data_IF_827878549568
#
_entry.id   IF_827878549568
#
_cell.length_a   1.000
_cell.length_b   1.000
_cell.length_c   1.000
_cell.angle_alpha   90.00
_cell.angle_beta   90.00
_cell.angle_gamma   90.00
#
_symmetry.space_group_name_H-M   'P 1'
#
loop_
_entity.id
_entity.type
_entity.pdbx_description
1 polymer ?
#
# COMPACT_ATOMS: atom_id res chain seq x y z
N UNK A 1 -17.12 -1.85 -15.66
CA UNK A 1 -17.01 -2.40 -14.61
C UNK A 1 -16.24 -3.59 -15.13
N UNK A 2 -15.17 -4.26 -14.74
CA UNK A 2 -14.83 -5.64 -15.67
C UNK A 2 -15.00 -6.76 -13.91
N UNK A 3 -15.22 -8.02 -14.49
CA UNK A 3 -14.93 -8.81 -12.85
C UNK A 3 -13.39 -8.57 -12.49
N UNK A 4 -12.06 -9.11 -13.50
CA UNK A 4 -11.29 -8.67 -13.37
C UNK A 4 -10.66 -7.90 -12.53
N UNK A 5 -10.91 -6.46 -12.62
CA UNK A 5 -10.87 -5.29 -11.63
C UNK A 5 -11.37 -5.17 -10.48
N UNK A 6 -12.54 -5.91 -10.62
CA UNK A 6 -13.17 -6.28 -9.31
C UNK A 6 -12.41 -7.19 -8.43
N UNK A 7 -11.83 -8.32 -9.15
CA UNK A 7 -11.35 -9.30 -8.31
C UNK A 7 -10.30 -9.04 -7.96
N UNK A 8 -9.43 -7.60 -8.51
CA UNK A 8 -7.40 -7.25 -8.35
C UNK A 8 -8.15 -6.53 -7.11
N UNK A 9 -9.06 -5.12 -7.28
CA UNK A 9 -9.48 -4.42 -6.03
C UNK A 9 -9.86 -5.09 -4.71
N UNK A 10 -10.49 -5.90 -4.39
CA UNK A 10 -11.01 -6.85 -3.46
C UNK A 10 -9.45 -7.12 -2.63
N UNK A 11 -8.70 -7.69 -3.39
CA UNK A 11 -7.71 -8.13 -3.29
C UNK A 11 -6.85 -7.17 -2.52
N UNK A 12 -6.51 -6.17 -3.42
CA UNK A 12 -6.19 -4.97 -2.98
C UNK A 12 -6.21 -4.19 -1.75
N UNK A 13 -7.84 -4.24 -1.61
CA UNK A 13 -8.48 -3.64 -0.52
C UNK A 13 -7.85 -4.28 0.80
N UNK A 14 -8.27 -5.71 0.66
CA UNK A 14 -7.89 -6.60 1.50
C UNK A 14 -6.43 -6.29 2.08
N UNK A 15 -5.38 -6.06 1.69
CA UNK A 15 -3.85 -6.08 1.69
C UNK A 15 -3.95 -4.73 2.37
N UNK A 16 -4.56 -3.54 2.11
CA UNK A 16 -4.58 -2.14 2.95
C UNK A 16 -4.88 -2.27 3.80
N UNK A 17 -6.41 -3.06 4.15
CA UNK A 17 -7.05 -3.36 5.67
C UNK A 17 -5.87 -4.05 6.49
N UNK A 18 -5.42 -5.16 6.32
CA UNK A 18 -4.25 -6.00 7.17
C UNK A 18 -3.31 -5.19 6.92
N UNK A 19 -2.72 -4.27 6.48
CA UNK A 19 -1.59 -3.81 6.69
C UNK A 19 -1.87 -2.48 7.92
N UNK A 20 -2.82 -1.84 8.35
CA UNK A 20 -3.20 -1.20 8.85
C UNK A 20 -3.22 -1.37 10.17
N UNK A 21 -3.05 -2.44 11.06
CA UNK A 21 -2.44 -2.70 12.67
C UNK A 21 -0.87 -2.34 12.51
N UNK A 22 -0.18 -2.49 10.87
CA UNK A 22 1.41 -1.98 10.88
C UNK A 22 1.29 -0.57 11.06
N UNK A 23 0.53 0.00 10.65
CA UNK A 23 0.62 1.63 10.89
C UNK A 23 0.20 1.64 12.54
N UNK A 24 -0.34 1.46 12.79
CA UNK A 24 -1.17 1.47 14.57
C UNK A 24 -0.40 0.87 15.71
N UNK A 25 0.38 -0.15 15.26
CA UNK A 25 1.51 -0.45 16.20
C UNK A 25 2.66 -0.21 16.65
N UNK A 26 3.18 0.72 17.12
CA UNK A 26 4.51 1.16 17.54
C UNK A 26 5.63 0.35 17.45
N UNK A 27 5.44 -0.94 17.83
CA UNK A 27 6.26 -2.11 18.14
C UNK A 27 6.79 -2.70 17.21
N UNK A 28 5.80 -2.38 15.81
CA UNK A 28 5.98 -3.42 14.99
C UNK A 28 7.55 -3.32 13.96
N UNK A 29 8.29 -4.23 13.77
CA UNK A 29 9.52 -4.45 13.30
C UNK A 29 9.39 -4.09 11.63
N UNK A 30 8.56 -4.08 10.76
CA UNK A 30 8.79 -3.65 9.54
C UNK A 30 9.75 -2.44 9.04
N UNK A 31 10.67 -2.95 8.67
CA UNK A 31 11.75 -2.47 8.11
C UNK A 31 11.31 -1.13 7.28
N UNK A 32 11.65 0.16 7.70
CA UNK A 32 11.18 1.40 6.40
C UNK A 32 12.22 1.23 5.10
N UNK A 33 13.38 1.06 5.59
CA UNK A 33 14.38 1.33 3.88
C UNK A 33 14.09 0.55 2.98
N UNK A 34 13.61 -1.10 3.79
CA UNK A 34 14.08 -2.06 2.75
C UNK A 34 12.87 -2.56 2.64
N UNK A 35 11.77 -2.40 3.00
CA UNK A 35 10.75 -3.13 2.91
C UNK A 35 8.90 -1.96 2.32
N UNK A 36 9.19 -0.60 3.36
CA UNK A 36 8.55 0.33 3.50
C UNK A 36 8.43 1.23 2.38
N UNK A 37 9.28 1.92 1.92
CA UNK A 37 9.44 2.35 1.40
C UNK A 37 9.62 1.62 -0.49
N UNK A 38 10.21 1.14 -1.01
CA UNK A 38 9.82 0.38 -1.31
C UNK A 38 8.68 -0.53 -2.43
N UNK A 39 7.68 -0.70 -1.10
CA UNK A 39 6.62 -1.21 -0.96
C UNK A 39 5.74 -0.24 -1.54
N UNK A 40 5.48 1.09 -0.79
CA UNK A 40 4.82 2.35 -0.87
C UNK A 40 5.22 3.23 -2.63
N UNK A 41 6.26 3.32 -2.46
CA UNK A 41 6.79 3.41 -4.20
C UNK A 41 6.24 3.16 -5.27
N UNK A 42 6.62 0.98 -5.16
CA UNK A 42 5.76 0.40 -6.52
C UNK A 42 4.64 0.43 -6.56
N UNK A 43 3.88 0.52 -5.36
CA UNK A 43 1.93 0.81 -5.25
C UNK A 43 1.55 2.36 -5.82
N UNK A 44 2.38 3.30 -5.29
CA UNK A 44 2.13 4.42 -6.04
C UNK A 44 2.48 4.66 -7.85
N UNK A 45 3.35 4.01 -8.09
CA UNK A 45 3.81 3.68 -9.29
C UNK A 45 2.40 3.09 -10.42
N UNK A 46 2.23 1.85 -9.86
CA UNK A 46 0.87 1.43 -10.79
C UNK A 46 -0.13 1.83 -10.50
N UNK A 47 -0.43 2.69 -9.67
CA UNK A 47 -1.99 3.28 -9.81
C UNK A 47 -2.34 4.14 -10.93
N UNK A 48 -1.33 4.56 -11.23
CA UNK A 48 -1.66 5.53 -12.75
C UNK A 48 -1.76 4.60 -14.04
N UNK A 49 -0.74 3.50 -14.04
CA UNK A 49 -1.21 2.66 -15.03
C UNK A 49 -2.09 1.43 -14.99
N UNK A 50 -2.77 1.45 -14.21
CA UNK A 50 -4.27 0.83 -13.78
C UNK A 50 -5.05 1.63 -14.32
N UNK A 51 -5.51 2.86 -13.97
CA UNK A 51 -5.66 4.10 -14.54
C UNK A 51 -6.25 4.41 -15.92
N UNK A 52 -5.16 4.17 -16.60
CA UNK A 52 -4.80 4.90 -18.18
C UNK A 52 -5.33 2.91 -18.49
N UNK A 53 -4.96 2.02 -18.12
CA UNK A 53 -5.73 0.74 -18.65
C UNK A 53 -6.96 0.55 -18.11
N UNK A 54 -7.76 1.57 -18.06
CA UNK A 54 -9.48 1.32 -17.87
C UNK A 54 -9.65 0.75 -16.23
N UNK A 55 -8.90 -0.11 -15.60
CA UNK A 55 -8.90 -0.61 -14.31
C UNK A 55 -9.05 0.37 -13.18
N UNK A 56 -10.40 1.28 -13.26
CA UNK A 56 -10.50 2.72 -12.11
C UNK A 56 -10.43 2.12 -10.44
N UNK A 57 -11.32 1.08 -10.28
CA UNK A 57 -11.45 0.44 -9.13
C UNK A 57 -10.22 -0.09 -8.43
N UNK A 58 -9.68 -1.14 -9.39
CA UNK A 58 -8.11 -1.20 -8.92
C UNK A 58 -7.13 -0.12 -8.67
N UNK A 59 -7.12 1.18 -9.86
CA UNK A 59 -6.75 2.32 -9.28
C UNK A 59 -6.81 2.96 -7.90
N UNK A 60 -7.62 2.93 -7.61
CA UNK A 60 -8.52 3.45 -6.47
C UNK A 60 -7.99 2.54 -4.91
N UNK A 61 -7.97 1.15 -5.65
CA UNK A 61 -7.87 0.84 -4.25
C UNK A 61 -6.46 0.39 -3.73
N UNK A 62 -5.57 0.58 -5.23
CA UNK A 62 -4.07 0.46 -4.83
C UNK A 62 -3.43 1.54 -4.48
N UNK A 63 -4.36 3.29 -4.93
CA UNK A 63 -3.93 4.31 -4.10
C UNK A 63 -4.14 4.45 -2.52
N UNK A 64 -5.42 3.86 -2.13
CA UNK A 64 -5.79 3.30 -0.81
C UNK A 64 -4.49 3.10 -0.08
N UNK A 65 -4.05 1.49 -1.01
CA UNK A 65 -3.30 0.93 -0.27
C UNK A 65 -1.58 1.27 -0.30
N UNK A 66 -1.24 2.39 -1.03
CA UNK A 66 0.27 3.31 -1.31
C UNK A 66 -0.43 4.39 -0.16
N UNK A 67 -0.88 4.87 0.39
CA UNK A 67 -1.21 5.74 1.10
C UNK A 67 -1.17 5.09 2.52
N UNK A 68 -1.56 3.47 2.59
CA UNK A 68 -1.15 3.01 4.50
C UNK A 68 0.22 2.54 4.23
N UNK A 69 0.92 2.17 2.95
CA UNK A 69 2.33 2.21 3.21
C UNK A 69 3.32 3.30 3.08
N UNK A 70 2.75 4.36 2.80
CA UNK A 70 3.03 5.92 2.73
C UNK A 70 2.94 6.09 4.60
N UNK A 71 2.07 6.03 5.13
CA UNK A 71 1.98 6.14 6.92
C UNK A 71 2.81 5.25 7.43
N UNK A 72 2.76 3.94 6.90
CA UNK A 72 4.02 3.01 7.39
C UNK A 72 5.27 3.85 7.30
N UNK A 73 5.71 4.14 6.75
CA UNK A 73 6.92 4.89 6.16
C UNK A 73 7.16 6.15 7.28
N UNK A 74 5.71 6.84 7.13
CA UNK A 74 6.16 8.34 7.72
C UNK A 74 5.86 8.17 9.61
N UNK A 75 5.07 6.89 9.82
CA UNK A 75 4.92 7.28 11.75
C UNK A 75 6.51 5.91 11.93
N UNK A 76 7.11 5.06 11.10
CA UNK A 76 8.34 4.42 11.47
C UNK A 76 9.60 5.07 11.65
N UNK A 77 10.36 4.63 12.83
CA UNK A 77 11.99 5.76 12.43
C UNK A 77 12.91 4.26 11.55
N UNK A 78 13.87 5.22 11.00
CA UNK A 78 14.53 5.34 9.90
C UNK A 78 15.73 4.64 10.43
N UNK A 79 16.20 4.40 12.15
CA UNK A 79 16.85 3.18 12.62
C UNK A 79 15.54 2.91 13.90
N UNK A 80 15.85 1.11 14.46
CA UNK A 80 15.72 0.93 15.44
C UNK A 80 16.56 2.18 16.33
N UNK A 81 15.52 2.58 17.43
CA UNK A 81 16.28 3.23 18.61
C UNK A 81 16.68 1.56 19.64
N UNK A 82 17.80 1.42 19.01
CA UNK A 82 18.56 0.30 20.22
C UNK A 82 17.92 -0.36 21.40
#
# INVERSE_FOLDING_TARGET
MSLVDLLISIGSAGLAIFSVPTVLNKGSQVPRKTASIPSASILTYFVPLFAISGLDLTAITIAGQAIVWWLIVAFRPVRKLG
#
